data_IF_497476820800
#
_entry.id   IF_497476820800
#
_cell.length_a   1.000
_cell.length_b   1.000
_cell.length_c   1.000
_cell.angle_alpha   90.00
_cell.angle_beta   90.00
_cell.angle_gamma   90.00
#
_symmetry.space_group_name_H-M   'P 1'
#
loop_
_entity.id
_entity.type
_entity.pdbx_description
1 polymer ?
#
# COMPACT_ATOMS: atom_id res chain seq x y z
N UNK A 1 -0.18 -83.16 -8.18
CA UNK A 1 -0.08 -82.41 -9.53
C UNK A 1 -0.60 -80.72 -8.28
N UNK A 2 -1.27 -80.91 -7.41
CA UNK A 2 -2.12 -79.83 -6.87
C UNK A 2 -0.71 -78.65 -6.37
N UNK A 3 0.07 -79.15 -5.47
CA UNK A 3 1.47 -78.40 -4.73
C UNK A 3 2.01 -77.82 -5.82
N UNK A 4 2.73 -77.71 -6.81
CA UNK A 4 3.08 -76.79 -8.00
C UNK A 4 2.29 -75.44 -8.08
N UNK A 5 0.70 -75.77 -8.56
CA UNK A 5 -0.22 -74.79 -8.70
C UNK A 5 -0.44 -74.01 -7.58
N UNK A 6 -0.69 -74.56 -6.11
CA UNK A 6 -0.50 -73.28 -5.12
C UNK A 6 0.80 -72.97 -4.93
N UNK A 7 2.08 -73.23 -4.92
CA UNK A 7 3.30 -72.60 -5.80
C UNK A 7 3.01 -71.15 -6.23
N UNK A 8 2.99 -71.47 -7.77
CA UNK A 8 2.45 -70.70 -8.49
C UNK A 8 2.05 -69.50 -8.46
N UNK A 9 0.74 -69.88 -7.40
CA UNK A 9 -0.33 -68.97 -7.37
C UNK A 9 -0.13 -67.79 -6.70
N UNK A 10 0.86 -68.41 -5.28
CA UNK A 10 1.56 -67.59 -4.38
C UNK A 10 2.12 -66.92 -4.86
N UNK A 11 3.34 -67.27 -5.34
CA UNK A 11 4.11 -66.38 -6.02
C UNK A 11 4.20 -65.29 -6.89
N UNK A 12 2.65 -65.83 -7.89
CA UNK A 12 1.46 -64.54 -8.59
C UNK A 12 1.00 -63.38 -7.56
N UNK A 13 0.75 -63.87 -6.75
CA UNK A 13 0.26 -62.84 -5.73
C UNK A 13 1.22 -61.99 -5.32
N UNK A 14 2.13 -62.38 -4.74
CA UNK A 14 3.69 -61.92 -4.24
C UNK A 14 3.83 -60.53 -5.49
N UNK A 15 3.99 -60.95 -6.58
CA UNK A 15 4.65 -60.64 -7.46
C UNK A 15 3.41 -58.98 -7.69
N UNK A 16 2.00 -59.33 -7.75
CA UNK A 16 0.87 -58.58 -8.01
C UNK A 16 1.25 -57.56 -6.66
N UNK A 17 1.23 -58.04 -5.83
CA UNK A 17 1.09 -57.17 -4.26
C UNK A 17 2.41 -56.26 -4.37
N UNK A 18 3.43 -56.78 -4.72
CA UNK A 18 4.93 -55.94 -5.14
C UNK A 18 4.78 -54.47 -6.38
N UNK A 19 3.93 -55.24 -7.58
CA UNK A 19 3.30 -54.17 -8.10
C UNK A 19 2.48 -52.98 -7.85
N UNK A 20 1.29 -53.21 -6.79
CA UNK A 20 0.79 -52.47 -6.33
C UNK A 20 1.78 -51.31 -5.03
N UNK A 21 2.58 -52.05 -4.32
CA UNK A 21 3.42 -50.97 -3.70
C UNK A 21 4.05 -50.47 -4.48
N UNK A 22 4.63 -50.54 -5.69
CA UNK A 22 5.48 -49.75 -6.34
C UNK A 22 4.82 -48.63 -6.78
N UNK A 23 3.25 -49.14 -7.67
CA UNK A 23 2.29 -48.61 -8.32
C UNK A 23 2.15 -46.78 -7.07
N UNK A 24 1.90 -47.86 -6.17
CA UNK A 24 1.23 -46.63 -4.86
C UNK A 24 2.61 -45.48 -4.72
N UNK A 25 3.70 -46.52 -4.45
CA UNK A 25 5.15 -45.54 -4.14
C UNK A 25 5.52 -44.25 -5.62
N UNK A 26 5.17 -44.57 -6.75
CA UNK A 26 5.44 -43.84 -7.74
C UNK A 26 4.51 -42.97 -7.81
N UNK A 27 3.12 -43.03 -7.93
CA UNK A 27 2.22 -42.27 -7.64
C UNK A 27 2.17 -41.17 -6.17
N UNK A 28 2.23 -41.33 -5.10
CA UNK A 28 3.07 -40.61 -4.12
C UNK A 28 4.00 -40.26 -4.20
N UNK A 29 5.05 -40.66 -4.87
CA UNK A 29 6.32 -39.63 -5.03
C UNK A 29 6.33 -38.47 -6.16
N UNK A 30 5.14 -38.99 -6.90
CA UNK A 30 4.88 -37.75 -8.53
C UNK A 30 4.27 -36.81 -7.40
N UNK A 31 3.11 -36.82 -6.53
CA UNK A 31 2.60 -35.83 -6.14
C UNK A 31 3.10 -34.66 -4.84
N UNK A 32 4.27 -35.48 -4.41
CA UNK A 32 5.22 -35.02 -3.22
C UNK A 32 6.33 -34.26 -3.87
N UNK A 33 6.54 -34.59 -4.95
CA UNK A 33 7.64 -33.76 -6.22
C UNK A 33 6.50 -32.11 -6.25
N UNK A 34 5.34 -32.96 -6.84
CA UNK A 34 4.61 -31.46 -7.66
C UNK A 34 4.26 -30.50 -6.55
N UNK A 35 3.87 -30.88 -5.32
CA UNK A 35 3.71 -30.31 -3.96
C UNK A 35 4.91 -29.44 -3.34
N UNK A 36 5.70 -29.80 -3.89
CA UNK A 36 7.42 -29.26 -3.12
C UNK A 36 7.56 -28.34 -4.25
N UNK A 37 7.53 -28.63 -5.42
CA UNK A 37 7.52 -27.62 -6.63
C UNK A 37 6.80 -26.31 -6.55
N UNK A 38 5.74 -26.77 -6.60
CA UNK A 38 4.48 -25.61 -6.20
C UNK A 38 5.04 -24.58 -4.72
N UNK A 39 5.45 -25.45 -3.88
CA UNK A 39 5.57 -24.67 -2.90
C UNK A 39 6.68 -23.80 -3.01
N UNK A 40 8.02 -24.34 -3.77
CA UNK A 40 8.96 -23.61 -3.81
C UNK A 40 8.78 -22.63 -4.74
N UNK A 41 7.97 -22.86 -5.57
CA UNK A 41 7.36 -21.57 -6.50
C UNK A 41 6.66 -20.18 -5.88
N UNK A 42 5.45 -20.80 -4.94
CA UNK A 42 4.90 -20.33 -3.95
C UNK A 42 5.79 -19.30 -2.99
N UNK A 43 6.96 -19.85 -2.12
CA UNK A 43 7.89 -19.16 -1.93
C UNK A 43 8.42 -18.19 -2.38
N UNK A 44 9.26 -18.17 -3.49
CA UNK A 44 9.88 -17.06 -4.30
C UNK A 44 8.88 -15.98 -4.31
N UNK A 45 7.66 -16.71 -4.91
CA UNK A 45 6.81 -15.21 -5.55
C UNK A 45 6.60 -14.53 -4.59
N UNK A 46 6.43 -14.91 -2.87
CA UNK A 46 6.18 -14.28 -1.38
C UNK A 46 6.94 -13.70 -1.25
N UNK A 47 8.53 -14.06 -1.50
CA UNK A 47 10.04 -12.93 -1.41
C UNK A 47 9.84 -12.15 -2.59
N UNK A 48 9.77 -12.21 -3.84
CA UNK A 48 9.86 -10.72 -5.14
C UNK A 48 8.29 -10.12 -4.29
N UNK A 49 7.50 -10.54 -3.81
CA UNK A 49 5.95 -9.65 -3.76
C UNK A 49 6.90 -8.34 -2.43
N UNK A 50 6.87 -9.44 -0.94
CA UNK A 50 7.92 -8.74 -0.16
C UNK A 50 8.57 -7.33 -0.26
N UNK A 51 9.93 -8.38 -1.21
CA UNK A 51 11.16 -7.16 -1.99
C UNK A 51 10.13 -5.95 -2.56
N UNK A 52 8.75 -5.97 -3.26
CA UNK A 52 8.57 -5.33 -4.37
C UNK A 52 7.81 -4.06 -3.18
N UNK A 53 6.93 -4.67 -2.14
CA UNK A 53 6.81 -4.53 -0.92
C UNK A 53 6.99 -3.17 -0.28
N UNK A 54 8.21 -3.62 0.21
CA UNK A 54 9.51 -2.68 0.52
C UNK A 54 9.44 -1.35 -0.15
N UNK A 55 10.23 -1.94 -1.46
CA UNK A 55 10.29 -0.93 -2.67
C UNK A 55 9.34 -0.23 -2.56
N UNK A 56 8.30 -0.26 -2.70
CA UNK A 56 7.05 0.79 -2.10
C UNK A 56 7.22 1.62 -1.42
N UNK A 57 7.21 0.90 -0.03
CA UNK A 57 7.37 1.07 1.30
C UNK A 57 7.88 2.94 1.23
N UNK A 58 9.38 2.47 0.86
CA UNK A 58 10.34 2.95 0.82
C UNK A 58 10.26 3.85 -0.08
N UNK A 59 9.82 4.27 -1.56
CA UNK A 59 9.50 5.23 -2.12
C UNK A 59 8.18 6.27 -1.72
N UNK A 60 7.33 5.48 -0.91
CA UNK A 60 6.28 6.47 -0.58
C UNK A 60 6.71 7.27 0.95
N UNK A 61 7.44 6.66 1.57
CA UNK A 61 7.69 7.47 2.64
C UNK A 61 9.23 8.16 1.89
N UNK A 62 9.54 8.21 1.60
CA UNK A 62 10.69 8.98 0.66
C UNK A 62 9.79 10.36 0.24
N UNK A 63 8.68 10.23 -0.99
CA UNK A 63 7.71 11.19 -1.19
C UNK A 63 7.02 11.84 -0.19
N UNK A 64 6.72 11.21 1.02
CA UNK A 64 5.81 12.06 1.75
C UNK A 64 7.10 12.82 2.51
N UNK A 65 8.18 12.47 2.78
CA UNK A 65 9.34 13.17 3.24
C UNK A 65 9.59 14.52 2.34
N UNK A 66 9.54 14.58 1.14
CA UNK A 66 9.08 14.92 0.26
C UNK A 66 8.18 16.51 0.08
N UNK A 67 7.20 16.07 0.23
CA UNK A 67 5.57 16.66 0.34
C UNK A 67 5.95 17.97 1.93
N UNK A 68 6.17 16.81 2.82
CA UNK A 68 6.75 17.69 4.16
C UNK A 68 7.76 18.46 3.97
N UNK A 69 8.80 18.73 3.07
CA UNK A 69 9.65 20.01 2.82
C UNK A 69 9.11 21.06 1.91
N UNK A 70 8.35 20.50 1.14
CA UNK A 70 7.46 21.54 0.11
C UNK A 70 5.76 21.99 1.05
N UNK A 71 5.91 21.51 2.33
CA UNK A 71 5.10 22.12 2.93
C UNK A 71 5.20 23.47 3.27
N UNK A 72 4.88 24.65 2.68
CA UNK A 72 4.54 25.98 3.22
C UNK A 72 3.67 25.72 4.42
N UNK A 73 4.32 26.25 5.56
CA UNK A 73 3.29 26.90 6.55
C UNK A 73 3.10 28.24 6.33
N UNK A 74 1.78 28.16 5.75
CA UNK A 74 1.33 30.10 5.64
C UNK A 74 0.75 30.14 7.27
N UNK A 75 2.35 30.84 8.37
CA UNK A 75 1.48 31.74 9.15
C UNK A 75 1.13 32.58 8.39
N UNK A 76 -0.29 32.89 8.23
CA UNK A 76 -1.01 33.96 8.19
C UNK A 76 -0.87 35.08 8.71
N UNK A 77 0.35 35.74 8.24
CA UNK A 77 0.54 37.65 8.66
C UNK A 77 -0.13 38.42 7.71
N UNK A 78 -1.27 38.79 8.48
CA UNK A 78 -2.23 40.06 7.69
C UNK A 78 -0.96 41.02 7.19
N UNK A 79 -1.34 41.26 6.41
CA UNK A 79 -0.45 42.59 5.54
C UNK A 79 -0.68 43.55 6.42
N UNK A 80 0.58 44.33 6.43
CA UNK A 80 0.48 45.61 7.10
C UNK A 80 -0.57 46.67 6.40
N UNK A 81 -1.22 46.56 5.55
CA UNK A 81 -2.35 47.04 4.78
C UNK A 81 -3.20 47.22 5.48
N UNK A 82 -3.74 45.82 5.68
CA UNK A 82 -5.35 45.65 6.07
C UNK A 82 -5.19 46.00 7.57
N UNK A 83 -4.19 45.65 8.21
CA UNK A 83 -4.01 46.87 9.83
C UNK A 83 -4.13 48.30 9.65
N UNK A 84 -3.15 48.62 8.81
CA UNK A 84 -3.29 50.13 8.23
C UNK A 84 -5.02 50.22 8.28
N UNK A 85 -5.76 49.70 7.52
CA UNK A 85 -7.32 49.65 6.49
C UNK A 85 -7.96 49.98 8.46
N UNK A 86 -7.52 48.93 9.38
CA UNK A 86 -8.58 48.47 10.53
C UNK A 86 -8.32 50.30 11.60
N UNK A 87 -6.92 50.32 11.45
CA UNK A 87 -6.51 51.98 12.18
C UNK A 87 -6.94 53.03 11.47
N UNK A 88 -7.08 52.64 10.07
CA UNK A 88 -8.01 54.46 9.68
C UNK A 88 -9.12 54.30 10.66
N UNK A 89 -9.38 54.87 11.44
CA UNK A 89 -10.12 55.51 12.16
C UNK A 89 -10.22 56.63 11.32
N UNK A 90 -11.81 56.50 10.65
CA UNK A 90 -12.23 57.98 10.42
C UNK A 90 -11.61 59.09 10.91
N UNK A 91 -10.64 60.08 11.00
CA UNK A 91 -10.02 60.71 11.62
C UNK A 91 -10.88 62.10 11.67
N UNK A 92 -12.11 62.31 10.91
CA UNK A 92 -12.12 63.22 11.11
C UNK A 92 -13.65 63.23 10.98
N UNK A 93 -14.56 62.60 12.01
CA UNK A 93 -15.96 62.06 12.46
C UNK A 93 -16.13 63.06 13.71
N UNK A 94 -14.97 64.33 14.25
CA UNK A 94 -15.31 65.65 14.40
C UNK A 94 -16.79 66.06 13.71
N UNK A 95 -17.57 66.62 14.75
CA UNK A 95 -18.68 67.67 14.32
C UNK A 95 -18.10 68.77 13.33
N UNK A 96 -17.03 69.40 13.79
CA UNK A 96 -16.23 70.47 12.93
C UNK A 96 -16.09 69.99 11.38
N UNK A 97 -14.68 68.89 11.49
CA UNK A 97 -14.74 68.24 10.11
C UNK A 97 -15.74 67.89 9.52
N UNK A 98 -17.13 67.31 10.28
CA UNK A 98 -18.28 66.93 9.18
C UNK A 98 -18.50 68.05 8.92
N UNK A 99 -19.13 69.46 9.74
CA UNK A 99 -19.12 70.39 9.31
C UNK A 99 -19.18 71.16 8.07
N UNK A 100 -17.69 71.43 8.05
CA UNK A 100 -16.29 71.81 6.92
C UNK A 100 -16.59 71.01 5.58
N UNK A 101 -16.77 69.92 5.47
CA UNK A 101 -16.81 68.93 4.50
C UNK A 101 -18.68 69.58 3.83
N UNK A 102 -19.20 69.25 4.45
CA UNK A 102 -20.44 69.98 4.43
C UNK A 102 -20.51 71.59 3.74
N UNK A 103 -20.08 72.40 4.26
CA UNK A 103 -20.04 73.46 3.74
C UNK A 103 -19.18 73.42 2.45
N UNK A 104 -17.65 72.88 1.99
CA UNK A 104 -17.24 72.82 1.16
C UNK A 104 -17.92 72.01 -0.05
N UNK A 105 -19.13 70.94 0.54
CA UNK A 105 -19.63 70.38 -0.76
C UNK A 105 -21.08 70.90 -1.16
N UNK A 106 -21.27 72.04 -0.45
CA UNK A 106 -22.73 72.75 -0.59
C UNK A 106 -23.05 74.11 -0.69
N UNK A 107 -21.32 74.56 -0.89
CA UNK A 107 -21.34 75.87 -1.45
C UNK A 107 -20.50 76.18 -2.98
N UNK A 108 -21.15 76.26 -3.96
CA UNK A 108 -21.35 77.30 -5.34
C UNK A 108 -20.90 78.44 -4.94
#
# INVERSE_FOLDING_TARGET
MNFIKEFDLKAILFIVLGLIVVFIYFSKNSQITSLKDEKTSLQEDLIKEKTNLKTCEDKMQKQNSQIEKMRVEVTYKEPETIEKINNIYLKDKTCESELKAYKELFND
#
